data_IF_833822962294
#
_entry.id   IF_833822962294
#
_cell.length_a   1.000
_cell.length_b   1.000
_cell.length_c   1.000
_cell.angle_alpha   90.00
_cell.angle_beta   90.00
_cell.angle_gamma   90.00
#
_symmetry.space_group_name_H-M   'P 1'
#
loop_
_entity.id
_entity.type
_entity.pdbx_description
1 polymer ?
#
# COMPACT_ATOMS: atom_id res chain seq x y z
N UNK A 1 -2.43 6.70 3.04
CA UNK A 1 -0.75 6.09 3.27
C UNK A 1 0.04 7.01 2.00
N UNK A 2 -0.04 6.00 0.92
CA UNK A 2 0.42 6.59 -0.54
C UNK A 2 0.99 7.86 -0.30
N UNK A 3 -0.32 8.97 -0.47
CA UNK A 3 0.34 10.34 -0.48
C UNK A 3 1.35 10.90 0.78
N UNK A 4 0.83 10.14 2.15
CA UNK A 4 2.15 10.73 2.87
C UNK A 4 3.83 10.20 2.56
N UNK A 5 3.82 9.17 1.93
CA UNK A 5 4.74 7.86 1.31
C UNK A 5 5.17 8.79 0.53
N UNK A 6 4.55 9.18 -0.72
CA UNK A 6 5.01 10.27 -1.79
C UNK A 6 5.93 11.39 -1.18
N UNK A 7 5.24 12.18 -0.25
CA UNK A 7 5.79 13.20 0.31
C UNK A 7 7.28 12.97 0.98
N UNK A 8 7.35 12.15 2.06
CA UNK A 8 8.65 11.51 2.39
C UNK A 8 9.12 11.07 1.26
N UNK A 9 8.99 10.48 0.14
CA UNK A 9 10.27 10.33 -0.43
C UNK A 9 10.65 11.28 -1.88
N UNK A 10 9.90 11.68 -2.09
CA UNK A 10 10.12 13.24 -2.60
C UNK A 10 10.88 14.10 -1.79
N UNK A 11 10.47 14.31 -0.40
CA UNK A 11 11.67 15.39 -0.02
C UNK A 11 13.02 14.50 0.46
N UNK A 12 13.47 13.47 0.08
CA UNK A 12 14.50 12.88 0.42
C UNK A 12 15.43 12.29 -1.72
N UNK A 13 14.14 13.04 -2.33
CA UNK A 13 14.72 13.33 -3.63
C UNK A 13 14.25 12.02 -4.59
N UNK A 14 13.44 11.42 -3.83
CA UNK A 14 13.65 9.92 -5.17
C UNK A 14 12.34 10.19 -6.00
N UNK A 15 12.71 9.07 -7.00
CA UNK A 15 11.93 9.06 -8.58
C UNK A 15 10.37 8.72 -8.16
N UNK A 16 9.63 9.14 -8.22
CA UNK A 16 8.17 9.03 -7.83
C UNK A 16 7.00 8.78 -9.00
N UNK A 17 6.22 8.27 -9.32
CA UNK A 17 5.26 8.31 -10.06
C UNK A 17 3.92 7.61 -10.09
N UNK A 18 3.11 8.04 -10.55
CA UNK A 18 2.21 8.14 -9.56
C UNK A 18 0.41 7.39 -11.10
N UNK A 19 -0.18 6.45 -9.98
CA UNK A 19 -1.14 5.91 -11.31
C UNK A 19 -2.51 5.64 -10.88
N UNK A 20 -3.41 6.55 -10.80
CA UNK A 20 -4.43 6.49 -10.37
C UNK A 20 -5.69 6.76 -11.69
N UNK A 21 -6.46 5.93 -11.55
CA UNK A 21 -7.41 5.66 -12.90
C UNK A 21 -6.91 5.12 -14.12
N UNK A 22 -5.87 5.01 -14.32
CA UNK A 22 -4.75 5.06 -15.09
C UNK A 22 -5.41 3.37 -16.51
N UNK A 23 -5.43 3.70 -17.73
CA UNK A 23 -6.32 3.07 -18.63
C UNK A 23 -5.38 3.01 -19.43
N UNK A 24 -3.92 3.36 -19.36
CA UNK A 24 -2.73 3.28 -20.54
C UNK A 24 -1.87 3.92 -19.74
N UNK A 25 -0.21 3.33 -19.48
CA UNK A 25 1.08 3.64 -19.50
C UNK A 25 0.90 5.08 -19.56
N UNK A 26 0.24 5.87 -20.66
CA UNK A 26 0.50 7.19 -20.86
C UNK A 26 -0.13 8.36 -19.56
N UNK A 27 -1.04 7.44 -18.84
CA UNK A 27 -2.21 7.96 -17.89
C UNK A 27 -1.08 8.38 -16.93
N UNK A 28 -0.02 7.32 -16.58
CA UNK A 28 1.25 7.65 -15.32
C UNK A 28 1.68 8.79 -15.16
N UNK A 29 1.66 9.21 -14.26
CA UNK A 29 1.99 10.89 -14.07
C UNK A 29 3.13 10.97 -12.72
N UNK A 30 4.28 11.53 -13.58
CA UNK A 30 5.52 11.49 -13.54
C UNK A 30 5.67 13.13 -12.33
N UNK A 31 6.43 12.58 -11.18
CA UNK A 31 7.03 13.74 -10.40
C UNK A 31 7.86 14.23 -11.19
N UNK A 32 8.73 15.49 -11.31
CA UNK A 32 9.57 16.36 -12.14
C UNK A 32 11.10 15.23 -11.45
N UNK A 33 11.22 14.87 -10.72
CA UNK A 33 12.31 14.38 -10.50
C UNK A 33 12.76 13.00 -10.71
N UNK A 34 11.34 12.10 -11.07
CA UNK A 34 11.10 11.02 -12.60
C UNK A 34 11.11 11.19 -14.00
N UNK A 35 11.15 12.39 -14.02
CA UNK A 35 10.88 13.02 -15.45
C UNK A 35 12.60 12.75 -16.28
N UNK A 36 12.81 12.50 -17.44
CA UNK A 36 13.39 13.35 -18.35
C UNK A 36 13.50 14.76 -18.77
N UNK A 37 12.32 15.40 -19.13
CA UNK A 37 12.50 16.84 -19.13
C UNK A 37 11.02 17.24 -18.23
N UNK A 38 11.76 18.72 -17.96
CA UNK A 38 10.44 19.24 -17.12
C UNK A 38 10.90 21.20 -17.49
N UNK A 39 9.95 21.56 -17.62
CA UNK A 39 10.00 23.15 -17.94
C UNK A 39 9.70 23.97 -16.26
N UNK A 40 10.62 24.93 -16.10
CA UNK A 40 10.46 25.90 -14.97
C UNK A 40 10.01 27.80 -15.36
N UNK A 41 9.37 27.50 -14.36
CA UNK A 41 8.95 28.97 -14.62
C UNK A 41 9.94 29.83 -14.31
N UNK A 42 9.96 30.88 -14.80
CA UNK A 42 11.19 31.33 -14.57
C UNK A 42 11.03 32.57 -14.27
N UNK A 43 9.82 33.06 -14.00
CA UNK A 43 9.51 34.18 -12.96
C UNK A 43 9.31 33.85 -11.60
N UNK A 44 8.28 32.65 -11.30
CA UNK A 44 8.22 32.11 -10.01
C UNK A 44 9.39 31.10 -9.49
N UNK A 45 10.19 30.41 -10.36
CA UNK A 45 11.37 29.29 -10.19
C UNK A 45 10.28 28.00 -9.95
N UNK A 46 8.93 27.62 -9.73
CA UNK A 46 8.27 26.39 -9.56
C UNK A 46 8.37 25.72 -11.23
N UNK A 47 7.94 24.59 -11.16
CA UNK A 47 7.53 23.62 -12.26
C UNK A 47 6.27 23.77 -12.72
N UNK A 48 6.58 24.17 -14.44
CA UNK A 48 5.45 24.48 -14.91
C UNK A 48 5.25 23.55 -16.00
N UNK A 49 5.70 22.70 -16.34
CA UNK A 49 5.44 21.42 -16.64
C UNK A 49 6.38 20.08 -16.83
N UNK A 50 5.69 19.10 -17.02
CA UNK A 50 6.68 17.43 -16.80
C UNK A 50 6.30 17.27 -18.09
N UNK A 51 7.00 16.63 -18.75
CA UNK A 51 7.11 15.40 -19.70
C UNK A 51 6.66 13.96 -18.86
N UNK A 52 5.69 13.79 -18.71
CA UNK A 52 4.93 12.31 -18.54
C UNK A 52 5.54 11.09 -19.52
N UNK A 53 5.56 11.44 -20.94
CA UNK A 53 6.14 10.29 -21.84
C UNK A 53 7.09 9.20 -21.97
N UNK A 54 8.27 9.99 -21.11
CA UNK A 54 9.41 9.35 -20.39
C UNK A 54 9.59 9.83 -19.12
N UNK A 55 9.90 8.24 -18.61
CA UNK A 55 10.25 7.96 -17.37
C UNK A 55 11.98 7.87 -16.95
N UNK A 56 12.48 8.63 -16.28
CA UNK A 56 13.47 8.70 -16.11
C UNK A 56 13.95 7.52 -14.55
N UNK A 57 14.10 6.25 -14.96
CA UNK A 57 14.46 4.82 -13.66
C UNK A 57 13.35 5.49 -12.71
N UNK A 58 11.77 5.35 -12.69
CA UNK A 58 10.80 5.43 -11.41
C UNK A 58 11.62 4.37 -10.44
N UNK A 59 11.64 4.96 -9.41
CA UNK A 59 12.03 4.25 -8.41
C UNK A 59 10.94 3.37 -7.07
N UNK A 60 9.77 4.79 -7.25
CA UNK A 60 8.62 4.20 -6.39
C UNK A 60 7.46 4.50 -7.13
N UNK A 61 6.35 4.05 -7.98
CA UNK A 61 5.05 4.15 -8.26
C UNK A 61 4.28 3.74 -6.79
N UNK A 62 2.88 4.49 -6.97
CA UNK A 62 1.86 4.85 -6.11
C UNK A 62 0.98 4.77 -6.94
N UNK A 63 -0.02 3.50 -6.64
CA UNK A 63 -1.15 3.27 -8.21
C UNK A 63 -2.60 2.93 -7.40
N UNK A 64 -3.88 2.76 -7.61
CA UNK A 64 -4.73 2.65 -6.90
C UNK A 64 -5.10 0.69 -7.96
N UNK A 65 -5.72 0.08 -7.00
CA UNK A 65 -6.03 -1.10 -7.49
C UNK A 65 -6.39 -1.65 -9.40
N UNK A 66 -7.40 -0.90 -9.74
CA UNK A 66 -7.55 -0.44 -10.98
C UNK A 66 -6.23 -0.28 -12.31
N UNK A 67 -5.22 -0.25 -11.39
CA UNK A 67 -4.25 1.03 -12.47
C UNK A 67 -2.90 -0.47 -11.97
N UNK A 68 -3.52 -1.36 -10.76
CA UNK A 68 -1.81 -1.86 -10.40
C UNK A 68 -1.30 -3.08 -11.58
N UNK A 69 -1.90 -3.11 -12.41
CA UNK A 69 -1.39 -4.32 -13.56
C UNK A 69 -0.76 -3.31 -14.59
N UNK A 70 -1.36 -2.03 -14.65
CA UNK A 70 -0.25 -1.21 -15.90
C UNK A 70 0.74 -0.65 -15.47
N UNK A 71 0.60 -0.34 -14.14
CA UNK A 71 1.55 0.20 -12.90
C UNK A 71 2.54 -0.75 -12.94
N UNK A 72 2.41 -2.21 -12.71
CA UNK A 72 3.70 -3.63 -12.57
C UNK A 72 4.44 -3.40 -14.12
N UNK A 73 3.46 -3.34 -15.14
CA UNK A 73 4.39 -3.37 -16.79
C UNK A 73 5.17 -2.06 -16.78
N UNK A 74 4.37 -1.08 -16.57
CA UNK A 74 5.34 0.29 -16.70
C UNK A 74 6.78 -0.33 -15.77
N UNK A 75 6.24 -0.56 -14.42
CA UNK A 75 7.86 -0.64 -13.88
C UNK A 75 8.97 -1.64 -14.39
N UNK A 76 8.03 -3.13 -14.27
CA UNK A 76 9.15 -3.51 -15.04
C UNK A 76 10.21 -3.17 -16.50
N UNK A 77 9.98 -2.40 -16.76
CA UNK A 77 10.78 -1.19 -17.80
C UNK A 77 11.95 -0.92 -17.30
N UNK A 78 11.91 -0.75 -15.76
CA UNK A 78 13.19 -0.21 -15.54
C UNK A 78 13.97 -1.22 -14.87
N UNK A 79 13.47 -2.63 -14.45
CA UNK A 79 14.35 -3.35 -14.24
C UNK A 79 13.47 -5.20 -13.72
N UNK A 80 14.92 -6.01 -13.75
CA UNK A 80 13.91 -6.91 -13.58
C UNK A 80 12.90 -7.15 -12.61
N UNK A 81 11.70 -8.57 -12.64
CA UNK A 81 10.71 -8.60 -11.55
C UNK A 81 11.19 -8.82 -10.29
N UNK A 82 12.63 -9.50 -10.11
CA UNK A 82 12.70 -10.32 -8.88
C UNK A 82 13.50 -8.69 -7.89
N UNK A 83 13.86 -7.27 -8.58
CA UNK A 83 14.85 -6.35 -8.24
C UNK A 83 12.94 -5.39 -7.42
N UNK A 84 11.74 -5.91 -8.03
CA UNK A 84 10.82 -4.95 -7.72
C UNK A 84 10.30 -5.35 -6.58
N UNK A 85 9.65 -4.58 -5.72
CA UNK A 85 8.48 -5.07 -4.56
C UNK A 85 7.11 -4.43 -4.74
N UNK A 86 6.48 -5.18 -4.36
CA UNK A 86 4.95 -4.75 -4.56
C UNK A 86 4.32 -4.83 -2.76
N UNK A 87 3.97 -3.41 -2.41
CA UNK A 87 3.53 -3.17 -1.41
C UNK A 87 1.84 -2.86 -1.14
N UNK A 88 1.00 -3.78 -0.83
CA UNK A 88 -0.43 -3.77 -1.03
C UNK A 88 -1.13 -3.84 0.25
N UNK A 89 -1.78 -2.10 0.38
CA UNK A 89 -2.23 -2.17 1.84
C UNK A 89 -3.88 -2.43 1.37
N UNK A 90 -4.01 -2.51 2.40
CA UNK A 90 -5.69 -3.61 2.91
C UNK A 90 -6.12 -4.19 1.32
N UNK A 91 -5.37 -5.55 1.58
CA UNK A 91 -6.06 -6.32 0.60
C UNK A 91 -7.18 -6.62 0.81
N UNK A 92 -7.98 -6.98 1.70
CA UNK A 92 -8.70 -7.09 2.42
C UNK A 92 -10.51 -6.50 2.29
N UNK A 93 -9.98 -4.72 1.86
CA UNK A 93 -11.13 -4.29 2.00
C UNK A 93 -12.54 -4.26 1.59
N UNK A 94 -12.20 -5.29 0.34
CA UNK A 94 -14.28 -6.06 -0.03
C UNK A 94 -14.45 -7.03 0.44
N UNK A 95 -13.63 -7.93 1.13
CA UNK A 95 -14.01 -9.07 1.51
C UNK A 95 -15.56 -9.19 2.37
N UNK A 96 -15.92 -8.14 2.88
CA UNK A 96 -16.70 -8.39 3.63
C UNK A 96 -18.15 -8.04 3.02
N UNK A 97 -18.22 -7.62 1.55
CA UNK A 97 -19.19 -8.04 0.64
C UNK A 97 -19.53 -9.40 -0.35
N UNK A 98 -20.44 -10.33 -0.24
CA UNK A 98 -20.54 -11.50 -1.23
C UNK A 98 -20.13 -10.88 -2.42
N UNK A 99 -20.71 -9.72 -3.59
CA UNK A 99 -20.63 -9.20 -5.05
C UNK A 99 -19.93 -7.59 -4.26
N UNK A 100 -18.78 -7.45 -5.05
CA UNK A 100 -18.07 -5.98 -4.91
C UNK A 100 -17.39 -6.04 -6.24
N UNK A 101 -17.69 -4.56 -6.83
CA UNK A 101 -16.72 -4.68 -8.17
C UNK A 101 -15.56 -4.42 -8.32
N UNK A 102 -14.75 -4.53 -7.52
CA UNK A 102 -13.16 -4.89 -7.06
C UNK A 102 -12.83 -6.46 -7.18
N UNK A 103 -13.89 -7.12 -7.36
CA UNK A 103 -13.65 -8.50 -6.79
C UNK A 103 -13.10 -9.14 -7.87
N UNK A 104 -13.50 -8.96 -9.41
CA UNK A 104 -12.93 -9.21 -10.50
C UNK A 104 -11.05 -8.74 -10.80
N UNK A 105 -11.40 -7.23 -10.38
CA UNK A 105 -10.09 -6.56 -10.69
C UNK A 105 -8.56 -6.97 -8.84
N UNK A 106 -9.36 -6.94 -8.22
CA UNK A 106 -8.34 -7.71 -6.97
C UNK A 106 -8.34 -9.52 -7.74
N UNK A 107 -8.71 -9.77 -7.53
CA UNK A 107 -8.62 -11.74 -8.53
C UNK A 107 -7.82 -11.43 -10.03
N UNK A 108 -7.68 -10.60 -10.62
CA UNK A 108 -6.96 -10.40 -11.78
C UNK A 108 -5.64 -10.02 -11.53
N UNK A 109 -5.87 -9.03 -10.69
CA UNK A 109 -4.14 -8.39 -10.21
C UNK A 109 -3.55 -9.61 -10.07
N UNK A 110 -4.05 -10.19 -9.02
CA UNK A 110 -3.38 -11.31 -7.98
C UNK A 110 -2.61 -12.23 -9.15
N UNK A 111 -3.61 -12.82 -9.66
CA UNK A 111 -3.06 -14.05 -10.73
C UNK A 111 -2.01 -13.88 -12.05
N UNK A 112 -2.17 -12.49 -12.45
CA UNK A 112 -1.52 -11.64 -13.12
C UNK A 112 -0.20 -10.76 -13.22
N UNK A 113 -0.20 -10.84 -11.48
CA UNK A 113 1.15 -10.45 -10.97
C UNK A 113 2.48 -11.39 -11.33
N UNK A 114 3.28 -10.60 -11.73
CA UNK A 114 4.82 -10.97 -12.24
C UNK A 114 5.77 -10.72 -11.22
N UNK A 115 5.16 -9.83 -9.94
CA UNK A 115 6.39 -9.82 -8.86
C UNK A 115 6.44 -10.38 -7.93
N UNK A 116 7.84 -11.41 -7.44
CA UNK A 116 8.21 -11.75 -6.71
C UNK A 116 7.68 -11.75 -5.02
N UNK A 117 8.20 -10.42 -4.72
CA UNK A 117 8.60 -9.78 -4.06
C UNK A 117 7.35 -9.35 -2.86
N UNK A 118 6.44 -9.63 -2.19
CA UNK A 118 4.84 -8.79 -2.27
C UNK A 118 4.80 -8.69 -0.88
N UNK A 119 4.93 -7.60 -0.22
CA UNK A 119 3.91 -7.45 1.01
C UNK A 119 2.12 -7.23 1.34
N UNK A 120 1.72 -7.70 2.09
CA UNK A 120 0.38 -7.99 2.21
C UNK A 120 0.08 -7.27 3.79
N UNK A 121 -0.23 -5.80 3.63
CA UNK A 121 -0.11 -5.19 5.08
C UNK A 121 -1.73 -4.89 5.33
N UNK A 122 -2.42 -5.29 6.52
CA UNK A 122 -3.85 -5.29 6.70
C UNK A 122 -4.00 -4.98 8.27
N UNK A 123 -4.89 -4.27 8.57
CA UNK A 123 -4.91 -4.48 10.26
C UNK A 123 -5.57 -5.58 10.61
N UNK A 124 -6.46 -6.37 9.74
CA UNK A 124 -7.61 -7.43 10.37
C UNK A 124 -6.74 -8.86 9.00
N UNK A 125 -5.73 -9.21 8.97
CA UNK A 125 -5.37 -10.50 8.18
C UNK A 125 -6.01 -11.64 8.85
N UNK A 126 -6.90 -11.70 7.83
CA UNK A 126 -7.39 -13.21 7.98
C UNK A 126 -5.79 -14.46 8.74
N UNK A 127 -6.76 -15.12 9.57
CA UNK A 127 -6.03 -16.52 10.17
C UNK A 127 -4.89 -17.19 9.42
N UNK A 128 -4.27 -17.78 9.10
CA UNK A 128 -2.82 -18.62 8.59
C UNK A 128 -3.40 -19.63 7.41
N UNK A 129 -4.57 -20.00 8.01
CA UNK A 129 -5.41 -21.52 7.60
C UNK A 129 -6.49 -20.84 6.66
N UNK A 130 -7.24 -19.80 7.17
CA UNK A 130 -8.09 -19.52 5.82
C UNK A 130 -7.82 -18.59 4.05
N UNK A 131 -5.62 -18.32 4.64
CA UNK A 131 -5.26 -17.62 3.18
C UNK A 131 -4.36 -18.68 2.51
N UNK A 132 -4.18 -19.99 3.41
CA UNK A 132 -3.66 -21.06 2.86
C UNK A 132 -3.89 -21.32 1.48
N UNK A 133 -4.90 -21.10 0.61
CA UNK A 133 -5.05 -21.35 -0.50
C UNK A 133 -4.31 -20.06 -1.38
N UNK A 134 -4.63 -18.85 -0.94
CA UNK A 134 -3.92 -18.03 -1.54
C UNK A 134 -2.37 -18.21 -1.44
N UNK A 135 -1.86 -18.72 -0.20
CA UNK A 135 -0.24 -18.40 -0.31
C UNK A 135 0.18 -19.67 -1.23
N UNK A 136 -0.22 -21.48 -1.04
CA UNK A 136 -0.07 -22.18 -2.45
C UNK A 136 0.04 -21.87 -3.63
N UNK A 137 -1.23 -20.71 -4.40
CA UNK A 137 -1.39 -20.09 -5.43
C UNK A 137 -0.30 -19.45 -5.70
N UNK A 138 0.49 -18.69 -4.69
CA UNK A 138 1.69 -17.68 -5.04
C UNK A 138 3.22 -18.28 -4.85
N UNK A 139 3.22 -19.59 -3.87
CA UNK A 139 4.63 -20.89 -4.28
C UNK A 139 4.39 -21.53 -5.13
N UNK A 140 3.22 -22.11 -6.20
CA UNK A 140 3.23 -22.53 -7.42
C UNK A 140 3.34 -21.29 -8.41
N UNK A 141 3.31 -20.05 -8.29
CA UNK A 141 4.16 -19.50 -9.39
C UNK A 141 5.37 -18.80 -9.42
N UNK A 142 5.70 -18.80 -7.82
CA UNK A 142 7.24 -18.24 -7.65
C UNK A 142 7.68 -19.40 -6.57
N UNK A 143 8.19 -20.76 -7.02
CA UNK A 143 8.72 -21.69 -6.57
C UNK A 143 9.67 -21.66 -5.37
N UNK A 144 10.38 -20.13 -5.69
CA UNK A 144 11.24 -19.80 -4.96
C UNK A 144 11.16 -18.78 -3.55
N UNK A 145 9.62 -18.73 -4.04
CA UNK A 145 9.38 -17.39 -2.68
C UNK A 145 9.11 -18.00 -1.28
N UNK A 146 9.79 -17.71 -0.23
CA UNK A 146 9.27 -17.99 1.40
C UNK A 146 8.27 -16.77 1.91
N UNK A 147 7.21 -17.50 2.21
CA UNK A 147 6.36 -16.69 2.80
C UNK A 147 6.51 -16.49 4.69
N UNK A 148 6.52 -15.20 5.03
CA UNK A 148 6.77 -14.54 6.33
C UNK A 148 5.25 -14.17 6.78
N UNK A 149 5.02 -14.59 8.20
CA UNK A 149 3.85 -14.12 8.37
C UNK A 149 4.37 -13.10 9.91
N UNK A 150 4.24 -11.60 9.58
CA UNK A 150 4.59 -10.83 10.70
C UNK A 150 3.39 -10.42 11.27
N UNK A 151 3.28 -10.81 12.76
CA UNK A 151 1.89 -9.64 13.26
C UNK A 151 2.59 -8.68 14.70
N UNK A 152 2.33 -7.88 15.08
CA UNK A 152 2.76 -7.04 16.16
C UNK A 152 2.05 -6.64 16.98
N UNK A 153 1.70 -6.73 17.73
CA UNK A 153 0.90 -6.28 19.40
C UNK A 153 1.04 -5.20 20.14
N UNK A 154 2.26 -4.65 19.49
CA UNK A 154 3.36 -3.26 20.29
C UNK A 154 2.91 -2.03 20.00
N UNK A 155 1.52 -2.13 19.23
CA UNK A 155 1.13 -0.87 18.83
C UNK A 155 -0.51 -1.08 19.35
N UNK A 156 -1.00 -0.98 20.33
CA UNK A 156 -2.38 -1.17 20.08
C UNK A 156 -3.06 0.33 20.59
N UNK A 157 -3.55 0.64 19.29
CA UNK A 157 -4.25 2.47 18.97
C UNK A 157 -5.25 2.01 19.91
N UNK A 158 -5.69 2.45 20.98
CA UNK A 158 -7.03 2.04 21.78
C UNK A 158 -7.38 4.04 21.68
N UNK A 159 -9.22 4.16 21.87
CA UNK A 159 -9.41 5.46 21.59
C UNK A 159 -10.27 5.17 23.38
N UNK A 160 -9.95 6.12 24.09
CA UNK A 160 -10.49 6.13 25.26
C UNK A 160 -12.19 6.53 24.94
N UNK A 161 -13.08 5.39 25.63
CA UNK A 161 -14.11 6.19 25.54
C UNK A 161 -14.42 7.42 26.87
N UNK A 162 -15.18 8.24 26.02
CA UNK A 162 -15.25 9.45 27.12
C UNK A 162 -16.52 9.83 27.29
N UNK A 163 -17.50 9.96 28.32
CA UNK A 163 -18.39 10.32 28.22
C UNK A 163 -18.99 11.81 28.12
N UNK A 164 -20.21 12.20 27.87
CA UNK A 164 -20.77 13.90 27.99
C UNK A 164 -20.06 14.53 28.68
N UNK A 165 -20.07 14.49 29.65
CA UNK A 165 -19.39 15.01 31.25
C UNK A 165 -17.57 15.11 30.68
N UNK A 166 -16.70 14.01 29.75
CA UNK A 166 -15.84 14.36 29.95
C UNK A 166 -14.91 13.56 30.31
N UNK A 167 -15.22 12.43 31.27
CA UNK A 167 -14.82 11.31 31.91
C UNK A 167 -14.61 10.42 31.53
N UNK A 168 -13.46 9.35 31.03
CA UNK A 168 -13.29 8.28 30.95
C UNK A 168 -14.11 6.87 31.14
N UNK A 169 -14.56 6.80 30.65
CA UNK A 169 -15.51 5.09 30.56
C UNK A 169 -14.92 3.75 30.47
N UNK A 170 -14.19 4.26 29.76
CA UNK A 170 -13.21 2.66 29.24
C UNK A 170 -11.67 3.60 29.69
N UNK A 171 -11.02 3.02 30.50
CA UNK A 171 -9.33 3.16 30.68
C UNK A 171 -8.78 2.23 30.11
N UNK A 172 -9.26 1.44 29.25
CA UNK A 172 -8.40 0.32 28.72
C UNK A 172 -6.67 0.82 28.41
N UNK A 173 -6.56 2.21 27.75
CA UNK A 173 -5.53 2.80 27.38
C UNK A 173 -4.45 3.18 28.12
N UNK A 174 -5.20 2.71 29.40
CA UNK A 174 -4.21 3.41 30.75
C UNK A 174 -3.41 2.13 31.67
N UNK A 175 -3.80 1.06 31.11
CA UNK A 175 -3.52 -0.21 31.89
C UNK A 175 -2.23 -1.44 30.88
N UNK A 176 -1.50 -1.70 31.87
CA UNK A 176 -0.21 -1.97 31.61
C UNK A 176 -0.44 -3.39 30.93
N UNK A 177 -1.72 -4.15 31.23
CA UNK A 177 -1.74 -5.86 31.10
C UNK A 177 -3.47 -5.71 31.30
N UNK A 178 -3.47 -6.92 30.54
CA UNK A 178 -4.98 -7.54 30.46
C UNK A 178 -5.83 -7.85 32.02
N UNK A 179 -4.48 -8.03 32.95
CA UNK A 179 -5.15 -8.35 34.24
C UNK A 179 -5.34 -6.72 35.28
N UNK A 180 -4.84 -5.69 34.41
CA UNK A 180 -5.16 -4.50 34.98
C UNK A 180 -6.19 -4.10 34.88
N UNK A 181 -6.32 -4.22 33.34
CA UNK A 181 -7.61 -3.96 32.69
C UNK A 181 -9.13 -4.59 33.33
N UNK A 182 -8.42 -5.99 33.44
CA UNK A 182 -9.75 -6.45 34.35
C UNK A 182 -10.09 -6.08 35.96
N UNK A 183 -8.99 -5.82 36.27
CA UNK A 183 -9.22 -5.41 37.88
C UNK A 183 -10.01 -4.07 38.37
N UNK A 184 -9.36 -3.18 37.04
CA UNK A 184 -10.16 -1.76 36.91
C UNK A 184 -11.51 -1.78 35.98
N UNK A 185 -11.82 -2.60 35.25
CA UNK A 185 -13.36 -2.61 34.69
C UNK A 185 -14.18 -3.29 35.81
N UNK A 186 -14.16 -3.96 36.91
CA UNK A 186 -14.26 -4.94 38.03
C UNK A 186 -14.99 -3.58 38.78
N UNK A 187 -16.00 -2.94 38.67
CA UNK A 187 -16.73 -1.90 39.51
C UNK A 187 -18.41 -2.34 39.52
#
# INVERSE_FOLDING_TARGET
IGMSLAKSAISVGRKVAFAFGCKTDEDIRLHYFAAKDYERNWKSGGIYRVDNSVGDNVEILICDVKSYLISMEYMLRFGPAEGLIVFWDEPTITLEHEKHELHETISKNWHSNKIPNMVLSCATLPDNNEIQPVKDNFIKRFPSAQIHDIRSNDYTKSIPLVNRGGKCILVHNLCDSYEDMKNKIIF
#
